data_IF_182441618763
#
_entry.id   IF_182441618763
#
_cell.length_a   1.000
_cell.length_b   1.000
_cell.length_c   1.000
_cell.angle_alpha   90.00
_cell.angle_beta   90.00
_cell.angle_gamma   90.00
#
_symmetry.space_group_name_H-M   'P 1'
#
loop_
_entity.id
_entity.type
_entity.pdbx_description
1 polymer ?
#
# COMPACT_ATOMS: atom_id res chain seq x y z
N UNK A 1 -4.93 0.66 4.38
CA UNK A 1 -3.92 1.66 4.27
C UNK A 1 -3.87 2.71 3.67
N UNK A 2 -3.84 3.89 4.45
CA UNK A 2 -3.59 5.10 3.23
C UNK A 2 -2.08 5.67 2.86
N UNK A 3 -2.43 6.26 1.85
CA UNK A 3 -0.76 6.73 0.99
C UNK A 3 -0.40 8.11 1.82
N UNK A 4 1.04 8.47 1.71
CA UNK A 4 1.32 9.35 1.86
C UNK A 4 1.60 10.16 0.77
N UNK A 5 0.76 11.68 0.56
CA UNK A 5 1.23 12.62 -0.71
C UNK A 5 2.24 13.71 -0.07
N UNK A 6 3.46 13.87 -0.60
CA UNK A 6 4.59 14.58 -0.51
C UNK A 6 3.88 16.62 -0.06
N UNK A 7 4.06 16.90 0.98
CA UNK A 7 3.70 18.44 0.91
C UNK A 7 4.87 19.17 0.20
N UNK A 8 5.74 19.20 -0.95
CA UNK A 8 6.91 19.41 -1.12
C UNK A 8 7.82 19.94 -0.05
N UNK A 9 7.26 21.64 -0.20
CA UNK A 9 8.04 22.41 0.68
C UNK A 9 7.84 22.05 2.22
N UNK A 10 6.60 21.71 2.42
CA UNK A 10 5.93 21.24 3.92
C UNK A 10 6.12 19.86 4.54
N UNK A 11 6.93 19.17 3.93
CA UNK A 11 7.28 17.77 4.59
C UNK A 11 7.98 17.58 5.59
N UNK A 12 8.78 18.53 6.01
CA UNK A 12 9.75 18.81 6.91
C UNK A 12 8.13 18.60 8.44
N UNK A 13 7.03 19.20 8.28
CA UNK A 13 6.08 19.70 9.24
C UNK A 13 5.27 18.42 9.07
N UNK A 14 5.66 17.42 8.51
CA UNK A 14 4.57 16.26 8.87
C UNK A 14 5.56 14.93 9.06
N UNK A 15 6.50 15.15 9.44
CA UNK A 15 7.89 14.41 9.88
C UNK A 15 7.43 13.92 11.60
N UNK A 16 7.51 12.51 11.62
CA UNK A 16 7.16 11.85 12.80
C UNK A 16 7.36 12.75 14.01
N UNK A 17 8.67 13.34 14.59
CA UNK A 17 8.80 14.15 15.69
C UNK A 17 8.08 15.59 15.43
N UNK A 18 7.48 15.73 14.29
CA UNK A 18 6.65 17.39 14.19
C UNK A 18 5.37 17.12 15.13
N UNK A 19 5.08 15.46 14.75
CA UNK A 19 3.10 15.05 14.69
C UNK A 19 3.81 14.53 16.72
N UNK A 20 4.66 14.91 17.19
CA UNK A 20 4.73 14.22 18.84
C UNK A 20 4.72 12.55 18.52
N UNK A 21 5.23 11.67 17.48
CA UNK A 21 5.11 10.33 17.49
C UNK A 21 6.48 9.93 17.41
N UNK A 22 6.74 9.48 18.67
CA UNK A 22 7.88 8.58 18.99
C UNK A 22 8.10 7.40 18.78
N UNK A 23 7.26 6.63 18.26
CA UNK A 23 6.90 5.28 17.53
C UNK A 23 8.01 5.72 16.60
N UNK A 24 9.00 4.46 16.02
CA UNK A 24 9.95 4.07 14.70
C UNK A 24 8.38 4.37 13.59
N UNK A 25 9.00 5.47 12.78
CA UNK A 25 8.33 6.18 11.67
C UNK A 25 7.91 4.73 10.40
N UNK A 26 6.84 4.57 9.97
CA UNK A 26 6.47 3.65 8.45
C UNK A 26 6.95 3.93 7.82
N UNK A 27 7.96 3.09 7.29
CA UNK A 27 8.33 4.01 5.46
C UNK A 27 7.25 3.57 4.67
N UNK A 28 6.64 4.26 4.19
CA UNK A 28 5.81 4.37 2.77
C UNK A 28 6.50 3.85 1.48
N UNK A 29 6.37 3.09 0.83
CA UNK A 29 6.85 2.86 -0.53
C UNK A 29 7.26 3.59 -1.71
N UNK A 30 8.49 3.51 -2.40
CA UNK A 30 8.53 4.36 -3.17
C UNK A 30 7.20 4.45 -4.59
N UNK A 31 6.94 6.25 -4.26
CA UNK A 31 5.61 6.13 -5.42
C UNK A 31 5.30 5.32 -6.75
N UNK A 32 4.40 5.05 -7.30
CA UNK A 32 3.92 4.67 -8.72
C UNK A 32 4.48 5.99 -9.54
N UNK A 33 5.19 6.31 -10.06
CA UNK A 33 5.64 7.79 -11.09
C UNK A 33 4.67 8.51 -12.12
N UNK A 34 3.73 7.29 -12.59
CA UNK A 34 2.97 7.62 -14.08
C UNK A 34 1.35 7.14 -13.33
N UNK A 35 0.62 8.27 -13.41
CA UNK A 35 -0.66 8.09 -13.68
C UNK A 35 -1.30 7.45 -14.84
N UNK A 36 -1.52 6.02 -14.88
CA UNK A 36 -2.30 5.91 -16.58
C UNK A 36 -3.50 6.22 -16.52
N UNK A 37 -3.99 6.77 -17.91
CA UNK A 37 -5.09 7.80 -18.11
C UNK A 37 -5.95 6.91 -18.40
N UNK A 38 -6.16 5.66 -17.97
CA UNK A 38 -7.60 4.84 -18.02
C UNK A 38 -7.02 3.90 -17.13
N UNK A 39 -8.13 3.77 -15.84
CA UNK A 39 -8.25 3.07 -15.40
C UNK A 39 -9.52 2.41 -15.55
N UNK A 40 -9.71 0.96 -14.88
CA UNK A 40 -10.60 0.19 -15.20
C UNK A 40 -10.78 -0.58 -13.96
N UNK A 41 -12.30 -0.50 -13.54
CA UNK A 41 -12.67 -0.71 -12.34
C UNK A 41 -12.39 -1.98 -11.92
N UNK A 42 -12.10 -2.39 -10.75
CA UNK A 42 -11.45 -3.61 -10.49
C UNK A 42 -12.59 -4.33 -9.07
N UNK A 43 -13.10 -3.51 -8.89
CA UNK A 43 -14.10 -3.88 -7.75
C UNK A 43 -16.01 -4.19 -8.18
N UNK A 44 -16.33 -4.79 -7.96
CA UNK A 44 -17.52 -5.45 -8.05
C UNK A 44 -19.14 -3.94 -7.28
N UNK A 45 -19.66 -3.84 -7.72
CA UNK A 45 -21.04 -2.96 -6.91
C UNK A 45 -21.14 -3.27 -5.54
N UNK A 46 -21.00 -4.48 -5.14
CA UNK A 46 -20.96 -5.32 -3.51
C UNK A 46 -19.77 -5.57 -2.85
N UNK A 47 -18.51 -4.33 -3.61
CA UNK A 47 -17.44 -4.01 -2.91
C UNK A 47 -16.27 -5.28 -2.88
N UNK A 48 -16.96 -6.16 -3.02
CA UNK A 48 -16.08 -7.36 -3.40
C UNK A 48 -14.98 -7.16 -4.98
N UNK A 49 -13.89 -7.75 -4.50
CA UNK A 49 -12.75 -7.42 -5.81
C UNK A 49 -13.68 -8.68 -7.30
N UNK A 50 -13.29 -7.99 -8.57
CA UNK A 50 -13.65 -9.04 -9.76
C UNK A 50 -12.52 -10.19 -9.70
N UNK A 51 -13.31 -11.69 -10.30
CA UNK A 51 -12.33 -12.61 -9.48
C UNK A 51 -11.23 -12.02 -10.44
N UNK A 52 -11.03 -11.55 -11.75
CA UNK A 52 -10.07 -11.62 -12.65
C UNK A 52 -9.00 -10.54 -12.31
N UNK A 53 -8.52 -9.78 -11.02
CA UNK A 53 -8.39 -8.87 -10.68
C UNK A 53 -6.83 -9.71 -9.64
N UNK A 54 -5.77 -9.63 -10.17
CA UNK A 54 -4.50 -9.79 -9.65
C UNK A 54 -4.34 -9.65 -8.11
N UNK A 55 -4.87 -10.61 -6.81
CA UNK A 55 -4.39 -10.09 -5.99
C UNK A 55 -2.92 -10.81 -5.14
N UNK A 56 -1.97 -9.47 -5.25
CA UNK A 56 -0.41 -9.91 -4.88
C UNK A 56 -0.64 -9.39 -3.56
N UNK A 57 -0.42 -10.23 -2.32
CA UNK A 57 -1.12 -10.04 -0.76
C UNK A 57 0.54 -10.93 -0.73
N UNK A 58 1.52 -9.70 0.08
CA UNK A 58 2.69 -10.26 0.64
C UNK A 58 2.28 -11.33 1.55
N UNK A 59 2.22 -12.58 1.81
CA UNK A 59 2.05 -13.33 2.46
C UNK A 59 3.05 -13.51 3.55
N UNK A 60 3.19 -12.63 4.61
CA UNK A 60 4.51 -13.28 5.56
C UNK A 60 3.30 -13.21 7.14
N UNK A 61 3.05 -14.54 6.79
CA UNK A 61 3.05 -15.26 7.81
C UNK A 61 1.81 -16.77 7.68
N UNK A 62 2.52 -17.75 6.81
CA UNK A 62 2.52 -18.85 6.83
C UNK A 62 2.80 -19.78 6.09
N UNK A 63 4.45 -20.35 6.26
CA UNK A 63 4.54 -21.92 6.57
C UNK A 63 4.54 -22.46 4.95
N UNK A 64 5.11 -23.03 4.09
CA UNK A 64 5.30 -23.83 3.19
C UNK A 64 5.07 -25.49 3.59
N UNK A 65 3.75 -25.72 2.98
CA UNK A 65 3.58 -26.93 3.48
C UNK A 65 3.74 -27.86 1.81
N UNK A 66 5.35 -28.07 1.71
CA UNK A 66 6.08 -28.80 0.71
C UNK A 66 5.51 -30.20 1.45
N UNK A 67 4.71 -30.92 1.09
CA UNK A 67 4.18 -31.96 0.77
C UNK A 67 5.48 -32.80 -0.30
N UNK A 68 6.17 -33.16 0.46
CA UNK A 68 7.16 -34.36 -0.15
C UNK A 68 6.59 -35.79 -0.26
N UNK A 69 6.69 -36.43 -1.72
CA UNK A 69 6.03 -37.71 -1.64
C UNK A 69 7.14 -38.67 -1.71
#
# INVERSE_FOLDING_TARGET
MAFHFSANQFEDRFQAPGLCNWEYPRFAPPRPRVLLKKATPIVANNGHLLPTARTETPLDASVGHTSYR
#
